data_IF_234226757824
#
_entry.id   IF_234226757824
#
_cell.length_a   1.000
_cell.length_b   1.000
_cell.length_c   1.000
_cell.angle_alpha   90.00
_cell.angle_beta   90.00
_cell.angle_gamma   90.00
#
_symmetry.space_group_name_H-M   'P 1'
#
loop_
_entity.id
_entity.type
_entity.pdbx_description
1 polymer ?
#
# COMPACT_ATOMS: atom_id res chain seq x y z
N UNK A 1 -28.18 -5.34 1.71
CA UNK A 1 -27.42 -4.21 0.64
C UNK A 1 -26.83 -3.98 1.82
N UNK A 2 -25.56 -4.09 1.94
CA UNK A 2 -24.40 -4.28 2.79
C UNK A 2 -23.89 -2.85 3.08
N UNK A 3 -23.68 -1.79 4.29
CA UNK A 3 -23.75 -0.24 4.24
C UNK A 3 -22.36 -0.58 4.72
N UNK A 4 -21.25 -1.39 4.14
CA UNK A 4 -20.17 -1.43 4.86
C UNK A 4 -18.81 -1.60 4.18
N UNK A 5 -18.93 -0.82 3.44
CA UNK A 5 -18.19 -0.80 2.42
C UNK A 5 -17.75 1.18 2.30
N UNK A 6 -16.32 0.71 3.02
CA UNK A 6 -15.60 2.16 2.50
C UNK A 6 -15.87 2.74 1.29
N UNK A 7 -15.99 3.71 1.20
CA UNK A 7 -15.59 5.08 0.25
C UNK A 7 -14.37 5.42 -0.23
N UNK A 8 -13.84 5.92 -1.08
CA UNK A 8 -12.82 5.93 -1.87
C UNK A 8 -12.19 7.19 -0.58
N UNK A 9 -12.99 8.41 -0.46
CA UNK A 9 -12.69 9.10 0.39
C UNK A 9 -12.34 8.86 1.77
N UNK A 10 -12.97 8.00 2.27
CA UNK A 10 -12.42 7.28 3.94
C UNK A 10 -11.99 7.00 4.01
N UNK A 11 -11.33 6.20 3.06
CA UNK A 11 -9.85 4.99 2.82
C UNK A 11 -8.77 6.57 2.69
N UNK A 12 -9.02 7.22 1.47
CA UNK A 12 -7.94 8.22 1.74
C UNK A 12 -7.73 9.10 3.16
N UNK A 13 -8.68 9.74 4.47
CA UNK A 13 -9.15 9.71 5.51
C UNK A 13 -7.92 9.28 6.51
N UNK A 14 -8.45 7.90 6.30
CA UNK A 14 -8.20 6.68 7.31
C UNK A 14 -6.39 6.87 7.11
N UNK A 15 -6.08 6.64 5.66
CA UNK A 15 -4.56 6.08 5.21
C UNK A 15 -3.98 7.67 5.45
N UNK A 16 -4.16 9.00 5.84
CA UNK A 16 -3.79 10.12 6.04
C UNK A 16 -3.27 10.68 5.17
N UNK A 17 -4.05 10.45 3.58
CA UNK A 17 -3.62 11.54 2.48
C UNK A 17 -3.62 12.85 2.62
N UNK A 18 -2.86 13.72 1.89
CA UNK A 18 -2.39 14.69 1.72
C UNK A 18 -2.09 15.20 0.29
N UNK A 19 -3.12 16.34 -0.33
CA UNK A 19 -2.01 16.81 -1.47
C UNK A 19 -1.22 18.09 -1.49
N UNK A 20 -0.52 17.98 -1.64
CA UNK A 20 0.94 18.85 -1.37
C UNK A 20 0.96 19.79 -2.82
N UNK A 21 1.18 20.87 -3.03
CA UNK A 21 1.67 21.61 -3.87
C UNK A 21 3.41 21.49 -4.24
N UNK A 22 3.38 21.20 -5.54
CA UNK A 22 5.22 20.72 -6.00
C UNK A 22 5.47 22.03 -6.18
N UNK A 23 4.92 23.56 -6.34
CA UNK A 23 5.49 24.70 -6.71
C UNK A 23 5.65 24.65 -8.03
N UNK A 24 5.64 23.88 -8.83
CA UNK A 24 5.55 23.93 -10.60
C UNK A 24 3.98 24.01 -11.05
N UNK A 25 3.37 25.04 -11.00
CA UNK A 25 2.44 25.60 -11.36
C UNK A 25 0.78 24.86 -11.40
N UNK A 26 -0.06 24.56 -10.20
CA UNK A 26 -1.39 23.85 -10.15
C UNK A 26 -1.17 22.32 -10.25
N UNK A 27 0.50 21.71 -10.46
CA UNK A 27 0.70 20.20 -10.00
C UNK A 27 0.64 20.04 -8.41
N UNK A 28 -0.27 19.07 -7.80
CA UNK A 28 -0.38 18.35 -6.85
C UNK A 28 0.50 17.20 -6.75
N UNK A 29 1.02 16.19 -5.51
CA UNK A 29 1.38 15.73 -5.30
C UNK A 29 0.93 15.13 -4.04
N UNK A 30 0.21 13.56 -4.04
CA UNK A 30 -0.30 13.15 -3.28
C UNK A 30 0.76 12.00 -2.32
N UNK A 31 0.61 12.46 -0.77
CA UNK A 31 1.53 11.97 0.35
C UNK A 31 0.29 11.44 1.07
N UNK A 32 0.84 10.39 1.57
CA UNK A 32 -0.49 9.53 2.75
C UNK A 32 0.75 9.10 3.84
N UNK A 33 0.40 8.98 5.11
CA UNK A 33 0.99 8.34 6.17
C UNK A 33 1.21 6.70 6.35
N UNK A 34 0.07 5.88 5.37
CA UNK A 34 -0.34 4.71 5.31
C UNK A 34 0.07 4.63 3.80
N UNK A 35 0.15 3.43 3.43
CA UNK A 35 -0.22 3.42 2.09
C UNK A 35 -1.97 2.98 1.65
N UNK A 36 -2.30 3.48 0.51
CA UNK A 36 -3.79 3.36 -0.24
C UNK A 36 -3.98 1.85 0.36
N UNK A 37 -4.84 0.98 0.14
CA UNK A 37 -5.62 -0.31 0.46
C UNK A 37 -5.33 -0.96 -1.55
N UNK A 38 -5.41 0.08 -2.37
CA UNK A 38 -5.29 -0.34 -3.69
C UNK A 38 -3.78 -0.85 -4.10
N UNK A 39 -2.39 0.54 -3.44
CA UNK A 39 -1.52 0.27 -3.77
C UNK A 39 -0.60 -1.05 -2.75
N UNK A 40 -1.31 -1.02 -1.59
CA UNK A 40 -0.67 -2.21 -0.56
C UNK A 40 -0.60 -3.50 -1.03
N UNK A 41 -1.84 -4.01 -1.65
CA UNK A 41 -2.59 -5.34 -2.66
C UNK A 41 -1.42 -5.55 -3.63
N UNK A 42 -1.36 -4.74 -4.29
CA UNK A 42 -0.49 -4.09 -5.14
C UNK A 42 1.13 -5.00 -5.12
N UNK A 43 1.36 -4.01 -3.96
CA UNK A 43 2.88 -4.46 -3.50
C UNK A 43 3.23 -5.78 -3.09
N UNK A 44 2.25 -6.12 -2.17
CA UNK A 44 2.13 -7.34 -0.57
C UNK A 44 1.74 -8.74 -1.55
N UNK A 45 0.62 -8.40 -2.05
CA UNK A 45 -0.22 -9.50 -3.09
C UNK A 45 -0.43 -10.85 -1.96
N UNK A 46 -0.46 -10.49 -1.08
CA UNK A 46 -0.99 -11.27 0.53
C UNK A 46 -2.36 -11.25 0.32
N UNK A 47 -3.04 -12.44 0.76
CA UNK A 47 -4.61 -12.77 0.61
C UNK A 47 -4.66 -12.52 2.12
N UNK A 48 -4.33 -12.67 2.92
CA UNK A 48 -4.42 -11.83 4.51
C UNK A 48 -3.69 -11.54 5.29
N UNK A 49 -2.97 -10.81 5.99
CA UNK A 49 -2.26 -10.35 7.07
C UNK A 49 -1.58 -11.19 7.43
N UNK A 50 -0.16 -11.35 7.47
CA UNK A 50 1.00 -12.04 7.36
C UNK A 50 1.32 -11.92 8.64
N UNK A 51 2.67 -11.99 9.08
CA UNK A 51 4.00 -11.84 9.75
C UNK A 51 4.64 -10.89 9.68
N UNK A 52 4.90 -10.79 8.33
CA UNK A 52 5.22 -9.85 7.39
C UNK A 52 4.92 -8.98 7.23
N UNK A 53 3.19 -8.94 7.32
CA UNK A 53 2.71 -7.32 7.03
C UNK A 53 2.71 -6.72 8.74
N UNK A 54 2.76 -7.50 9.52
CA UNK A 54 3.06 -7.22 11.14
C UNK A 54 4.30 -6.52 11.22
N UNK A 55 5.10 -7.30 10.56
CA UNK A 55 6.56 -6.49 11.00
C UNK A 55 6.93 -5.30 9.89
N UNK A 56 5.91 -4.97 8.81
CA UNK A 56 5.95 -4.25 8.02
C UNK A 56 5.64 -3.04 8.76
N UNK A 57 4.51 -3.19 9.50
CA UNK A 57 3.43 -1.90 9.83
C UNK A 57 3.97 -1.62 11.01
N UNK A 58 4.30 -2.66 11.97
CA UNK A 58 5.37 -2.12 13.17
C UNK A 58 6.47 -1.64 12.82
N UNK A 59 6.63 -1.87 11.92
CA UNK A 59 8.85 -1.04 12.14
C UNK A 59 7.93 0.22 11.07
N UNK A 60 7.04 0.99 10.41
CA UNK A 60 6.67 1.75 10.33
C UNK A 60 6.22 2.86 11.42
N UNK A 61 5.56 1.89 12.15
CA UNK A 61 4.74 2.60 12.99
C UNK A 61 5.88 3.39 14.28
N UNK A 62 6.74 2.51 14.61
CA UNK A 62 8.13 3.14 15.38
C UNK A 62 8.69 4.14 14.78
N UNK A 63 9.14 4.07 13.35
CA UNK A 63 9.34 5.37 12.69
C UNK A 63 8.89 6.50 12.87
N UNK A 64 7.41 6.84 12.72
CA UNK A 64 6.45 7.71 13.05
C UNK A 64 6.81 8.13 14.46
N UNK A 65 6.46 7.05 15.38
CA UNK A 65 6.57 7.53 16.89
C UNK A 65 8.04 8.17 17.50
N UNK A 66 9.00 7.76 16.37
CA UNK A 66 10.70 8.38 17.01
C UNK A 66 10.18 9.52 16.07
N UNK A 67 9.37 10.21 15.27
CA UNK A 67 9.23 11.47 14.86
C UNK A 67 10.27 11.58 13.32
N UNK A 68 10.44 10.61 12.79
CA UNK A 68 11.13 10.55 11.91
C UNK A 68 10.54 10.29 10.57
N UNK A 69 9.22 9.82 10.63
CA UNK A 69 8.77 9.47 9.33
C UNK A 69 7.61 10.69 8.81
N UNK A 70 7.59 10.54 7.55
CA UNK A 70 6.93 11.86 6.85
C UNK A 70 6.14 11.03 5.79
N UNK A 71 4.65 11.48 5.46
CA UNK A 71 3.76 11.16 4.27
C UNK A 71 4.63 11.23 2.97
N UNK A 72 4.47 9.93 2.78
CA UNK A 72 5.01 9.43 1.19
C UNK A 72 4.24 9.58 -0.14
N UNK A 73 5.00 9.61 -1.26
CA UNK A 73 4.30 9.65 -2.13
C UNK A 73 4.20 7.86 -2.31
N UNK A 74 3.12 7.78 -4.22
CA UNK A 74 3.17 6.30 -4.05
C UNK A 74 4.28 5.99 -5.05
N UNK A 75 4.85 6.98 -5.35
CA UNK A 75 6.49 6.44 -6.05
C UNK A 75 7.71 5.53 -4.88
N UNK A 76 7.41 6.18 -3.46
CA UNK A 76 8.22 6.13 -2.66
C UNK A 76 7.62 5.01 -1.79
N UNK A 77 6.60 5.02 -1.69
CA UNK A 77 5.64 3.74 -1.10
C UNK A 77 6.06 2.02 -1.70
N UNK A 78 5.78 2.59 -3.43
CA UNK A 78 6.34 1.13 -3.85
C UNK A 78 8.20 0.71 -3.63
N UNK A 79 8.90 1.73 -3.82
CA UNK A 79 10.11 1.42 -3.34
C UNK A 79 10.83 1.38 -2.10
N UNK A 80 9.72 1.67 -0.94
CA UNK A 80 9.91 1.22 0.41
C UNK A 80 9.51 -0.76 0.53
N UNK A 81 8.37 -0.63 -0.14
CA UNK A 81 7.70 -1.82 0.41
C UNK A 81 7.81 -3.14 -0.96
N UNK A 82 8.99 -2.93 -1.67
CA UNK A 82 9.44 -3.88 -2.87
C UNK A 82 8.82 -4.86 -2.65
N UNK A 83 8.73 -6.11 -2.92
CA UNK A 83 8.90 -7.75 -2.85
C UNK A 83 9.86 -7.83 -3.78
N UNK A 84 10.67 -9.03 -3.41
CA UNK A 84 11.43 -9.34 -4.18
C UNK A 84 11.10 -9.90 -5.97
N UNK A 85 11.64 -9.73 -6.52
CA UNK A 85 11.14 -9.60 -8.04
C UNK A 85 10.63 -11.81 -8.58
N UNK A 86 11.69 -12.77 -7.99
CA UNK A 86 11.07 -13.87 -8.19
C UNK A 86 10.68 -13.69 -7.48
N UNK A 87 10.46 -13.96 -6.32
CA UNK A 87 8.90 -14.23 -5.19
C UNK A 87 7.53 -13.64 -5.62
N UNK A 88 7.52 -12.58 -6.45
CA UNK A 88 6.74 -12.03 -7.27
C UNK A 88 5.79 -12.38 -8.22
N UNK A 89 7.04 -12.96 -9.05
CA UNK A 89 6.75 -13.96 -10.48
C UNK A 89 6.20 -15.20 -9.83
N UNK A 90 6.80 -15.64 -8.88
CA UNK A 90 6.40 -17.23 -8.15
C UNK A 90 4.60 -16.49 -8.10
N UNK A 91 4.46 -15.85 -6.93
CA UNK A 91 3.16 -15.54 -6.38
C UNK A 91 1.74 -15.55 -7.64
N UNK A 92 2.09 -14.56 -8.67
CA UNK A 92 1.16 -14.46 -9.86
C UNK A 92 1.15 -15.67 -10.90
N UNK A 93 2.37 -16.47 -10.92
CA UNK A 93 2.43 -17.43 -11.69
C UNK A 93 1.23 -18.35 -10.97
N UNK A 94 1.61 -18.70 -9.89
CA UNK A 94 0.87 -20.17 -8.87
C UNK A 94 -0.89 -19.43 -8.87
N UNK A 95 -0.85 -17.98 -8.70
CA UNK A 95 -2.41 -17.79 -8.75
C UNK A 95 -3.21 -17.77 -10.13
N UNK A 96 -2.24 -17.55 -11.45
CA UNK A 96 -2.97 -17.92 -12.68
C UNK A 96 -2.85 -19.75 -12.68
N UNK A 97 -2.59 -20.18 -12.72
CA UNK A 97 -1.94 -21.56 -12.71
C UNK A 97 -3.33 -22.42 -11.67
N UNK A 98 -3.44 -21.44 -10.62
CA UNK A 98 -4.39 -22.00 -9.85
C UNK A 98 -5.65 -22.06 -10.10
N UNK A 99 -6.32 -20.88 -10.75
CA UNK A 99 -7.02 -20.57 -11.80
C UNK A 99 -7.13 -21.15 -12.68
N UNK A 100 -6.52 -21.31 -13.50
CA UNK A 100 -6.51 -22.22 -14.60
C UNK A 100 -6.67 -23.63 -14.36
N UNK A 101 -6.69 -24.21 -13.41
CA UNK A 101 -6.93 -25.57 -12.38
C UNK A 101 -8.29 -25.79 -12.79
N UNK A 102 -8.93 -24.45 -11.49
CA UNK A 102 -10.20 -24.93 -11.02
C UNK A 102 -11.21 -24.75 -12.24
N UNK A 103 -11.02 -24.76 -13.62
CA UNK A 103 -11.83 -24.45 -15.10
C UNK A 103 -11.63 -26.00 -15.51
#
# INVERSE_FOLDING_TARGET
YIDDVLTNHEMEVICGVYYVYTGQGTQTATKSWWPLPELWDTLTRQPFWQERSESWFNNRLQELEDGRGMPLTNTQWRSRSKINSVVRRAILNNADISKAFLK
#
